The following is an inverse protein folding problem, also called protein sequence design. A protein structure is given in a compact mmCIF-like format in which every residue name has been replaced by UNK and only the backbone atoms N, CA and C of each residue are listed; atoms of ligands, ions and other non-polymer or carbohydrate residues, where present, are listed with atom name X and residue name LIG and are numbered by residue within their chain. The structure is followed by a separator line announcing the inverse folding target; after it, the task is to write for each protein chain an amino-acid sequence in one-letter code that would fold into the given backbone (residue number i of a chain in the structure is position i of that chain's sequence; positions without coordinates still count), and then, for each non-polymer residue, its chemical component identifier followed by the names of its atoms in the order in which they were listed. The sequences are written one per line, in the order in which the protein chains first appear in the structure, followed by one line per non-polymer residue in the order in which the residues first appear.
data_IF_812291363090
#
_entry.id   IF_812291363090
#
_cell.length_a   1.000
_cell.length_b   1.000
_cell.length_c   1.000
_cell.angle_alpha   90.00
_cell.angle_beta   90.00
_cell.angle_gamma   90.00
#
_symmetry.space_group_name_H-M   'P 1'
#
loop_
_entity.id
_entity.type
_entity.pdbx_description
1 polymer ?
#
# COMPACT_ATOMS: atom_id res chain seq x y z
N UNK A 1 -40.89 -18.13 -1.17
CA UNK A 1 -39.80 -17.71 -0.41
C UNK A 1 -38.00 -17.58 -1.29
N UNK A 2 -38.22 -15.89 -1.68
CA UNK A 2 -37.11 -15.59 -2.19
C UNK A 2 -36.46 -14.33 -1.88
N UNK A 3 -36.43 -13.69 -0.56
CA UNK A 3 -35.95 -12.24 -0.29
C UNK A 3 -34.83 -12.81 0.50
N UNK A 4 -34.60 -13.74 1.62
CA UNK A 4 -33.65 -13.70 2.47
C UNK A 4 -32.35 -14.22 2.16
N UNK A 5 -32.15 -14.32 0.96
CA UNK A 5 -30.90 -14.85 0.64
C UNK A 5 -30.22 -13.04 -0.09
N UNK A 6 -30.76 -12.47 -0.16
CA UNK A 6 -30.27 -11.28 -0.71
C UNK A 6 -29.49 -10.06 0.80
N UNK A 7 -30.24 -10.07 1.55
CA UNK A 7 -29.82 -9.44 2.83
C UNK A 7 -28.31 -10.05 3.34
N UNK A 8 -27.54 -11.50 2.92
CA UNK A 8 -26.65 -12.06 4.06
C UNK A 8 -25.54 -11.53 2.78
N UNK A 9 -25.62 -11.49 1.35
CA UNK A 9 -24.42 -11.21 0.38
C UNK A 9 -24.12 -9.18 1.31
N UNK A 10 -25.10 -8.56 1.10
CA UNK A 10 -24.98 -7.40 1.57
C UNK A 10 -23.90 -7.28 2.56
N UNK A 11 -24.36 -7.67 4.05
CA UNK A 11 -23.42 -8.18 5.49
C UNK A 11 -22.07 -8.15 4.91
N UNK A 12 -21.68 -8.93 4.15
CA UNK A 12 -20.17 -9.81 3.62
C UNK A 12 -19.48 -8.50 3.12
N UNK A 13 -20.23 -7.52 2.43
CA UNK A 13 -19.45 -6.63 1.22
C UNK A 13 -18.78 -5.36 2.57
N UNK A 14 -19.62 -5.20 3.73
CA UNK A 14 -19.71 -3.95 4.77
C UNK A 14 -17.83 -4.92 5.49
N UNK A 15 -18.10 -5.67 6.03
CA UNK A 15 -16.56 -6.45 6.50
C UNK A 15 -16.04 -6.33 5.49
N UNK A 16 -15.44 -6.82 4.45
CA UNK A 16 -14.46 -6.33 3.38
C UNK A 16 -13.46 -4.96 3.47
N UNK A 17 -14.53 -3.60 3.11
CA UNK A 17 -14.45 -2.38 3.50
C UNK A 17 -13.67 -1.71 4.37
N UNK A 18 -14.01 -2.77 5.80
CA UNK A 18 -13.51 -2.41 7.16
C UNK A 18 -11.94 -2.37 7.37
N UNK A 19 -12.10 -3.74 6.89
CA UNK A 19 -10.64 -4.90 6.96
C UNK A 19 -8.95 -3.69 5.63
N UNK A 20 -9.93 -2.96 4.93
CA UNK A 20 -9.31 -2.14 3.98
C UNK A 20 -8.51 -0.80 4.41
N UNK A 21 -9.65 -0.47 5.13
CA UNK A 21 -9.79 1.18 5.50
C UNK A 21 -8.68 1.03 7.08
N UNK A 22 -8.98 -0.14 7.46
CA UNK A 22 -7.66 -0.68 8.84
C UNK A 22 -6.51 -0.92 8.19
N UNK A 23 -5.99 -1.64 7.12
CA UNK A 23 -4.48 -1.58 6.44
C UNK A 23 -4.25 -0.20 6.18
N UNK A 24 -4.96 0.30 5.54
CA UNK A 24 -4.56 1.89 4.90
C UNK A 24 -4.36 2.83 6.43
N UNK A 25 -5.13 2.81 7.11
CA UNK A 25 -4.65 3.44 8.43
C UNK A 25 -3.69 2.99 9.15
N UNK A 26 -3.10 1.62 9.27
CA UNK A 26 -1.84 1.11 10.00
C UNK A 26 -0.82 1.43 8.97
N UNK A 27 -0.76 0.90 7.74
CA UNK A 27 0.36 1.59 7.05
C UNK A 27 0.54 2.49 6.64
N UNK A 28 0.02 4.41 7.29
CA UNK A 28 -0.26 5.72 6.80
C UNK A 28 1.05 5.65 8.13
N UNK A 29 1.27 4.81 9.44
CA UNK A 29 2.08 4.68 10.24
C UNK A 29 2.72 4.11 10.48
N UNK A 30 3.21 2.97 9.93
CA UNK A 30 4.45 2.20 9.73
C UNK A 30 5.41 2.58 9.21
N UNK A 31 5.90 3.58 9.00
CA UNK A 31 7.26 4.48 8.80
C UNK A 31 7.20 5.61 10.26
N UNK A 32 6.64 5.83 11.07
CA UNK A 32 7.05 6.28 11.83
C UNK A 32 7.76 5.78 13.27
N UNK A 33 7.61 4.78 13.35
CA UNK A 33 7.95 4.04 14.60
C UNK A 33 8.44 2.45 13.74
N UNK A 34 9.33 1.61 15.14
CA UNK A 34 9.05 0.16 15.09
C UNK A 34 7.63 -0.13 15.22
N UNK A 35 7.26 0.45 16.48
CA UNK A 35 5.85 -0.29 17.18
C UNK A 35 4.74 -0.13 16.03
N UNK A 36 4.81 0.75 15.29
CA UNK A 36 3.91 0.96 13.94
C UNK A 36 4.16 -0.20 12.88
N UNK A 37 5.39 -0.37 12.68
CA UNK A 37 5.77 -1.55 11.48
C UNK A 37 5.25 -2.79 11.75
N UNK A 38 5.49 -2.82 13.18
CA UNK A 38 5.43 -4.14 14.12
C UNK A 38 3.27 -3.95 13.36
N UNK A 39 3.02 -3.26 14.20
CA UNK A 39 0.98 -3.32 14.16
C UNK A 39 0.97 -4.02 12.82
N UNK A 40 1.52 -3.17 11.56
CA UNK A 40 0.71 -3.29 10.16
C UNK A 40 1.42 -4.33 9.47
N UNK A 41 2.58 -5.21 9.97
CA UNK A 41 2.83 -6.52 9.59
C UNK A 41 1.55 -7.25 10.21
N UNK A 42 1.52 -7.21 11.39
CA UNK A 42 0.89 -8.68 12.40
C UNK A 42 -0.90 -7.98 11.26
N UNK A 43 -1.78 -6.82 11.92
CA UNK A 43 -2.54 -6.80 10.59
C UNK A 43 -2.67 -7.43 9.08
N UNK A 44 -1.42 -6.86 8.41
CA UNK A 44 -1.43 -7.33 6.75
C UNK A 44 -1.47 -8.91 7.12
N UNK A 45 -0.66 -9.47 7.93
CA UNK A 45 -0.86 -11.12 7.51
C UNK A 45 -1.62 -12.03 8.32
N UNK A 46 -2.60 -11.09 9.46
CA UNK A 46 -4.04 -12.00 9.25
C UNK A 46 -4.87 -11.51 8.41
N UNK A 47 -4.91 -10.94 7.31
CA UNK A 47 -5.90 -10.56 6.37
C UNK A 47 -5.89 -11.52 5.76
N UNK A 48 -6.94 -12.60 5.28
CA UNK A 48 -7.32 -13.42 4.45
C UNK A 48 -7.68 -13.43 3.31
N UNK A 49 -7.89 -12.14 2.81
CA UNK A 49 -8.60 -11.83 1.30
C UNK A 49 -7.61 -11.93 0.34
N UNK A 50 -7.91 -12.70 -0.44
CA UNK A 50 -7.27 -12.68 -2.01
C UNK A 50 -7.20 -11.37 -3.25
N UNK A 51 -7.95 -10.50 -2.61
CA UNK A 51 -7.68 -9.10 -3.53
C UNK A 51 -6.13 -8.75 -3.79
N UNK A 52 -6.33 -7.95 -4.60
CA UNK A 52 -4.83 -7.57 -5.58
C UNK A 52 -4.38 -6.36 -4.47
N UNK A 53 -4.97 -5.75 -3.92
CA UNK A 53 -4.97 -4.48 -2.91
C UNK A 53 -3.86 -4.99 -1.20
N UNK A 54 -4.72 -6.44 -0.95
CA UNK A 54 -4.16 -6.73 0.40
C UNK A 54 -2.97 -7.14 -0.05
N UNK A 55 -3.05 -8.52 -1.17
CA UNK A 55 -1.71 -8.88 -1.64
C UNK A 55 -1.06 -8.04 -1.67
N UNK A 56 -1.07 -6.83 -2.35
CA UNK A 56 -0.12 -5.67 -2.35
C UNK A 56 0.26 -4.76 -1.17
N UNK A 57 -0.31 -5.05 0.21
CA UNK A 57 -0.09 -4.27 1.26
C UNK A 57 0.36 -5.73 2.06
N UNK A 58 0.57 -6.41 2.22
CA UNK A 58 1.32 -8.34 2.08
C UNK A 58 2.56 -7.93 1.74
N UNK A 59 3.01 -7.58 0.26
CA UNK A 59 4.33 -7.67 0.18
C UNK A 59 4.50 -6.41 0.41
N UNK A 60 4.21 -5.19 0.95
CA UNK A 60 4.73 -4.05 1.58
C UNK A 60 4.98 -4.09 3.28
N UNK A 61 4.24 -5.29 3.69
CA UNK A 61 4.74 -5.56 5.27
C UNK A 61 5.71 -6.27 5.36
N UNK A 62 5.87 -7.42 4.37
CA UNK A 62 7.25 -8.27 4.27
C UNK A 62 8.21 -7.12 3.90
N UNK A 63 8.28 -6.24 3.38
CA UNK A 63 9.48 -5.56 3.05
C UNK A 63 10.15 -4.39 4.26
N UNK A 64 8.64 -4.33 5.69
CA UNK A 64 8.83 -3.69 6.46
C UNK A 64 9.44 -4.51 7.74
N UNK A 65 9.43 -5.83 7.18
CA UNK A 65 10.09 -6.80 8.23
C UNK A 65 11.87 -6.49 8.19
N UNK A 66 11.88 -6.13 7.49
CA UNK A 66 13.57 -5.38 7.24
C UNK A 66 13.83 -4.40 7.70
N UNK A 67 13.12 -3.56 8.92
CA UNK A 67 12.81 -2.56 9.59
C UNK A 67 12.94 -3.02 10.56
N UNK A 68 12.17 -3.97 11.64
CA UNK A 68 12.13 -4.88 12.63
C UNK A 68 12.69 -6.02 13.13
N UNK A 69 13.17 -6.36 11.78
CA UNK A 69 14.01 -8.11 12.61
C UNK A 69 15.28 -7.65 12.73
N UNK A 70 15.63 -8.33 13.78
CA UNK A 70 17.11 -8.22 14.59
C UNK A 70 17.66 -9.26 13.59
N UNK A 71 17.12 -10.06 12.72
CA UNK A 71 18.45 -10.66 12.16
C UNK A 71 18.59 -10.01 10.91
N UNK A 72 20.10 -9.64 11.06
CA UNK A 72 20.35 -8.63 9.46
C UNK A 72 20.45 -9.62 8.38
N UNK A 73 21.14 -10.50 8.18
CA UNK A 73 21.16 -10.81 7.41
C UNK A 73 19.43 -11.61 6.62
N UNK A 74 18.53 -11.32 7.21
CA UNK A 74 17.07 -11.31 6.59
C UNK A 74 16.68 -10.25 5.84
N UNK A 75 16.97 -8.81 6.22
CA UNK A 75 16.94 -7.83 6.16
C UNK A 75 16.90 -7.63 3.85
N UNK A 76 17.92 -8.18 3.66
CA UNK A 76 18.09 -8.11 1.84
C UNK A 76 16.69 -8.97 1.40
N UNK A 77 16.69 -10.37 2.46
CA UNK A 77 15.69 -11.33 1.93
C UNK A 77 14.41 -10.81 2.06
N UNK A 78 13.82 -10.14 2.70
CA UNK A 78 12.50 -9.57 3.14
C UNK A 78 11.99 -8.56 2.42
N UNK A 79 13.37 -7.47 1.73
CA UNK A 79 13.21 -6.12 0.46
C UNK A 79 12.93 -7.11 -0.43
N UNK A 80 14.09 -7.81 -0.99
CA UNK A 80 13.86 -8.76 -2.23
C UNK A 80 12.80 -8.97 -2.56
N UNK A 81 12.12 -10.29 -1.48
CA UNK A 81 11.12 -10.95 -1.87
C UNK A 81 9.66 -10.01 -2.02
N UNK A 82 9.29 -9.18 -0.82
CA UNK A 82 8.46 -8.02 -0.67
C UNK A 82 8.06 -7.23 -1.76
N UNK A 83 9.23 -6.83 -2.32
CA UNK A 83 9.57 -6.09 -3.68
C UNK A 83 9.26 -6.70 -5.31
N UNK A 84 9.67 -8.18 -5.56
CA UNK A 84 8.84 -9.39 -6.26
C UNK A 84 7.86 -9.20 -6.09
N UNK A 85 6.83 -9.41 -5.24
CA UNK A 85 5.52 -9.83 -5.11
C UNK A 85 5.11 -8.31 -5.07
N UNK A 86 5.11 -7.39 -4.64
CA UNK A 86 4.45 -5.71 -5.29
C UNK A 86 4.88 -5.89 -6.74
N UNK A 87 5.67 -6.09 -7.12
CA UNK A 87 6.06 -5.98 -8.63
C UNK A 87 4.92 -6.94 -9.98
N UNK A 88 4.75 -7.98 -9.06
CA UNK A 88 3.90 -9.30 -9.83
C UNK A 88 2.51 -8.87 -9.39
N UNK A 89 1.80 -8.19 -8.24
CA UNK A 89 0.97 -7.87 -8.13
C UNK A 89 0.47 -6.36 -9.01
N UNK A 90 1.31 -5.82 -9.27
CA UNK A 90 1.16 -4.69 -10.07
C UNK A 90 1.04 -5.08 -11.64
N UNK A 91 1.95 -5.90 -12.03
CA UNK A 91 1.57 -6.05 -13.29
C UNK A 91 0.51 -6.86 -13.55
N UNK A 92 -0.25 -7.37 -13.09
CA UNK A 92 -1.18 -8.26 -13.14
C UNK A 92 -2.68 -6.76 -13.04
N UNK A 93 -1.82 -5.88 -12.01
CA UNK A 93 -3.49 -4.80 -12.05
C UNK A 93 -2.85 -3.79 -12.07
N UNK A 94 -2.39 -3.20 -13.43
CA UNK A 94 -1.99 -1.93 -13.66
C UNK A 94 -2.26 -0.75 -13.84
N UNK A 95 -3.44 -0.88 -13.45
CA UNK A 95 -4.67 0.44 -13.57
C UNK A 95 -5.06 1.04 -12.12
N UNK A 96 -4.37 -0.06 -11.36
CA UNK A 96 -4.75 -0.14 -9.81
C UNK A 96 -3.91 1.42 -9.13
N UNK A 97 -4.71 2.52 -9.03
CA UNK A 97 -3.63 3.80 -8.53
C UNK A 97 -3.18 3.64 -6.92
N UNK A 98 -3.71 3.14 -5.89
CA UNK A 98 -3.44 2.91 -4.56
C UNK A 98 -2.08 1.28 -5.17
N UNK A 99 -1.92 0.62 -5.44
CA UNK A 99 -1.08 -0.21 -5.49
C UNK A 99 0.46 0.60 -5.94
N UNK A 100 0.01 0.80 -7.12
CA UNK A 100 1.03 2.44 -7.22
C UNK A 100 1.50 3.81 -6.53
N UNK A 101 0.80 3.58 -5.31
CA UNK A 101 0.83 4.30 -4.34
C UNK A 101 1.89 3.75 -3.08
N UNK A 102 1.27 2.74 -3.20
CA UNK A 102 2.25 1.62 -2.46
C UNK A 102 3.76 1.43 -3.21
N UNK A 103 3.64 0.99 -4.19
CA UNK A 103 5.30 0.84 -4.57
C UNK A 103 5.88 1.88 -4.40
N UNK A 104 5.53 3.54 -4.83
CA UNK A 104 6.00 4.57 -4.68
C UNK A 104 6.31 4.72 -3.14
N UNK A 105 6.31 4.71 -2.04
CA UNK A 105 6.06 4.94 -0.99
C UNK A 105 7.14 4.02 -0.71
N UNK A 106 7.00 2.22 -1.36
CA UNK A 106 7.82 1.73 -0.93
C UNK A 106 9.74 1.81 -1.36
N UNK A 107 9.64 2.47 -2.73
CA UNK A 107 10.78 2.85 -3.19
C UNK A 107 11.10 3.85 -2.91
N UNK A 108 10.51 5.42 -2.27
CA UNK A 108 11.56 6.34 -1.36
C UNK A 108 11.64 6.27 0.14
N UNK A 109 11.52 5.26 0.45
CA UNK A 109 11.69 4.67 1.98
C UNK A 109 13.06 3.87 1.69
N UNK A 110 13.54 3.17 1.16
CA UNK A 110 14.22 2.24 0.76
C UNK A 110 15.78 2.27 -0.06
N UNK A 111 17.10 2.29 1.05
CA UNK A 111 18.56 2.51 1.16
C UNK A 111 18.70 2.48 -0.97
N UNK A 112 19.13 3.44 -1.69
CA UNK A 112 19.49 3.70 -2.88
C UNK A 112 20.17 2.21 -3.25
N UNK A 113 21.23 1.41 -2.78
CA UNK A 113 21.52 0.45 -2.70
C UNK A 113 21.02 -0.93 -2.86
N UNK A 114 20.01 -1.21 -2.92
CA UNK A 114 19.22 -1.76 -3.04
C UNK A 114 18.09 -2.11 -4.38
N UNK A 115 18.47 -0.80 -4.78
CA UNK A 115 18.38 -1.21 -6.57
C UNK A 115 16.62 -0.94 -6.72
N UNK A 116 15.86 -0.41 -5.68
CA UNK A 116 14.19 -0.36 -6.21
C UNK A 116 13.58 1.02 -5.78
N UNK A 117 14.02 1.72 -7.00
CA UNK A 117 13.66 2.82 -6.90
C UNK A 117 13.17 3.38 -8.89
N UNK A 118 13.36 2.45 -9.05
CA UNK A 118 13.06 2.80 -10.89
C UNK A 118 11.88 3.37 -11.46
N UNK A 119 10.87 3.01 -10.53
CA UNK A 119 9.59 3.34 -11.27
C UNK A 119 9.10 4.74 -10.64
N UNK A 120 9.49 5.38 -9.45
CA UNK A 120 9.30 6.44 -8.40
C UNK A 120 8.69 8.04 -9.58
N UNK A 121 9.47 7.89 -10.69
CA UNK A 121 9.14 8.81 -11.85
C UNK A 121 7.22 8.70 -12.28
N UNK A 122 7.46 7.43 -12.85
CA UNK A 122 6.50 6.51 -13.43
C UNK A 122 4.88 6.60 -12.24
N UNK A 123 5.49 6.38 -11.28
CA UNK A 123 4.39 5.66 -10.15
C UNK A 123 3.54 7.38 -9.62
N UNK A 124 4.17 8.62 -9.48
CA UNK A 124 3.92 9.57 -9.42
C UNK A 124 3.18 10.50 -10.32
N UNK A 125 3.47 10.17 -11.59
CA UNK A 125 2.89 10.86 -12.68
C UNK A 125 1.65 10.00 -13.38
N UNK A 126 1.44 8.42 -12.61
CA UNK A 126 0.26 7.48 -12.76
C UNK A 126 -0.54 8.11 -12.04
N UNK A 127 -0.40 8.56 -10.34
CA UNK A 127 -1.08 8.43 -9.40
C UNK A 127 -1.79 10.25 -9.28
N UNK A 128 -1.17 11.17 -9.86
CA UNK A 128 -1.35 12.47 -10.93
C UNK A 128 -2.51 12.38 -11.47
N UNK A 129 -1.99 11.91 -12.84
CA UNK A 129 -3.01 11.70 -13.69
C UNK A 129 -4.49 10.52 -13.59
N UNK A 130 -4.34 10.11 -12.41
CA UNK A 130 -5.30 9.33 -12.07
C UNK A 130 -6.80 9.85 -11.15
N UNK A 131 -5.60 10.35 -10.25
CA UNK A 131 -6.64 11.16 -8.62
C UNK A 131 -7.80 11.55 -8.84
N UNK A 132 -8.16 12.51 -9.98
CA UNK A 132 -9.44 13.04 -10.12
C UNK A 132 -10.78 11.62 -10.48
N UNK A 133 -10.00 10.84 -10.48
CA UNK A 133 -10.87 9.57 -10.97
C UNK A 133 -10.93 8.67 -9.85
N UNK A 134 -10.61 8.87 -8.49
CA UNK A 134 -10.67 8.12 -7.58
C UNK A 134 -11.54 8.53 -6.88
N UNK A 135 -12.85 7.70 -6.16
CA UNK A 135 -13.33 7.54 -5.31
C UNK A 135 -13.06 8.80 -4.05
N UNK A 136 -13.75 9.53 -3.08
CA UNK A 136 -13.31 10.44 -2.07
C UNK A 136 -12.36 10.11 -0.72
N UNK A 137 -12.72 8.45 -0.71
CA UNK A 137 -11.99 8.05 0.65
C UNK A 137 -10.33 7.50 -0.08
N UNK A 138 -10.49 7.23 -1.24
CA UNK A 138 -9.01 6.93 -1.91
C UNK A 138 -8.44 8.62 -1.90
N UNK A 139 -8.45 8.90 -2.57
CA UNK A 139 -8.49 11.19 -2.78
C UNK A 139 -8.12 11.11 -1.07
N UNK A 140 -9.06 11.01 -0.57
CA UNK A 140 -8.08 11.36 1.45
C UNK A 140 -7.24 10.89 1.56
N UNK A 141 -6.89 9.28 1.15
CA UNK A 141 -5.63 8.46 1.48
C UNK A 141 -4.32 9.08 0.84
N UNK A 142 -4.60 9.17 -0.58
CA UNK A 142 -3.44 9.92 -1.67
C UNK A 142 -2.92 10.81 -1.24
N UNK A 143 -3.70 12.03 -0.40
CA UNK A 143 -3.42 13.09 0.09
C UNK A 143 -2.53 13.19 1.27
N UNK A 144 -3.03 12.33 2.31
CA UNK A 144 -2.14 12.17 3.48
C UNK A 144 -0.97 11.46 2.76
N UNK A 145 -0.80 10.52 2.30
CA UNK A 145 0.11 9.77 1.69
C UNK A 145 1.29 11.09 1.13
N UNK A 146 0.40 12.17 0.10
CA UNK A 146 1.68 13.26 -0.71
C UNK A 146 2.20 13.65 0.20
N UNK A 147 1.38 14.15 1.61
CA UNK A 147 1.99 15.19 1.90
C UNK A 147 2.97 14.93 2.68
N UNK A 148 3.21 13.34 3.32
CA UNK A 148 4.97 12.70 3.78
C UNK A 148 5.41 12.63 2.51
N UNK A 149 5.27 12.39 1.24
CA UNK A 149 5.85 11.63 0.13
C UNK A 149 7.44 12.68 -0.09
N UNK A 150 8.38 12.44 -0.39
CA UNK A 150 10.04 12.67 -0.74
C UNK A 150 9.98 13.10 -2.08
N UNK A 151 9.17 12.43 -3.17
CA UNK A 151 9.25 12.85 -4.49
C UNK A 151 8.50 13.37 -4.81
N UNK A 152 7.09 13.66 -4.32
CA UNK A 152 6.31 14.83 -4.91
C UNK A 152 6.75 16.27 -4.63
N UNK A 153 6.46 16.87 -5.27
CA UNK A 153 7.11 18.51 -5.25
C UNK A 153 5.77 19.09 -4.47
N UNK A 154 6.05 20.25 -4.22
CA UNK A 154 4.83 21.31 -3.11
C UNK A 154 3.86 21.45 -4.44
N UNK A 155 4.07 21.54 -5.86
CA UNK A 155 3.07 22.12 -6.68
C UNK A 155 1.91 20.66 -6.71
N UNK A 156 2.58 19.64 -6.77
CA UNK A 156 2.43 18.21 -6.71
C UNK A 156 1.11 17.94 -6.12
N UNK A 157 1.59 18.10 -4.86
CA UNK A 157 1.34 18.38 -3.73
C UNK A 157 -0.17 18.65 -3.91
N UNK A 158 0.14 19.96 -4.10
CA UNK A 158 -1.17 21.14 -3.74
C UNK A 158 -2.25 20.86 -5.10
N UNK A 159 -2.12 20.19 -6.08
CA UNK A 159 -2.43 19.71 -7.56
C UNK A 159 -3.51 18.62 -7.18
N UNK A 160 -3.37 17.84 -5.65
CA UNK A 160 -4.18 16.91 -5.46
C UNK A 160 -5.58 17.06 -4.54
N UNK A 161 -6.61 18.08 -5.19
CA UNK A 161 -7.83 18.92 -4.53
C UNK A 161 -8.88 17.99 -3.95
#
# INVERSE_FOLDING_TARGET
MKSLLSIITILFLFFQSGDLDALRNAYSKANASNEGAKNFIVLADKNSSAEALVKGYKAAAEILEAKVTTEKNKRKSFVKSGATQLERVIKSNPNNVELRLIRMSVQENIPKIVGYSKNLKEDKTFILNNYSKQNASLKTYIRKFAMQSKTMTATEKNSLK
#
